data_IF_677041148702
#
_entry.id   IF_677041148702
#
_cell.length_a   1.000
_cell.length_b   1.000
_cell.length_c   1.000
_cell.angle_alpha   90.00
_cell.angle_beta   90.00
_cell.angle_gamma   90.00
#
_symmetry.space_group_name_H-M   'P 1'
#
loop_
_entity.id
_entity.type
_entity.pdbx_description
1 polymer ?
#
# COMPACT_ATOMS: atom_id res chain seq x y z
N UNK A 1 5.16 7.62 -23.02
CA UNK A 1 4.20 7.36 -22.14
C UNK A 1 3.65 5.82 -22.01
N UNK A 2 3.54 5.88 -23.29
CA UNK A 2 3.11 3.56 -23.23
C UNK A 2 4.77 3.33 -22.85
N UNK A 3 5.58 3.56 -23.05
CA UNK A 3 6.82 2.65 -22.84
C UNK A 3 7.39 2.77 -21.22
N UNK A 4 6.86 4.29 -20.60
CA UNK A 4 6.60 4.29 -19.43
C UNK A 4 5.93 4.06 -18.37
N UNK A 5 4.50 3.53 -19.24
CA UNK A 5 3.61 2.48 -18.39
C UNK A 5 4.19 0.96 -18.68
N UNK A 6 4.39 0.68 -19.92
CA UNK A 6 5.04 -0.89 -19.97
C UNK A 6 6.37 -0.79 -19.07
N UNK A 7 7.20 0.17 -18.53
CA UNK A 7 8.28 -0.02 -17.51
C UNK A 7 7.89 -0.24 -16.32
N UNK A 8 7.10 0.50 -16.24
CA UNK A 8 6.26 1.22 -14.69
C UNK A 8 5.64 -0.44 -14.32
N UNK A 9 5.33 -1.34 -15.32
CA UNK A 9 4.15 -2.34 -14.97
C UNK A 9 5.48 -3.55 -14.72
N UNK A 10 6.67 -3.65 -15.03
CA UNK A 10 7.36 -4.69 -15.35
C UNK A 10 8.45 -4.30 -14.42
N UNK A 11 8.44 -3.34 -13.87
CA UNK A 11 9.58 -2.54 -12.86
C UNK A 11 9.14 -3.25 -11.41
N UNK A 12 9.88 -4.11 -10.82
CA UNK A 12 9.24 -4.24 -9.37
C UNK A 12 9.07 -3.08 -8.58
N UNK A 13 8.55 -2.96 -7.31
CA UNK A 13 9.21 -1.93 -6.33
C UNK A 13 10.22 -2.33 -5.68
N UNK A 14 11.08 -1.40 -5.19
CA UNK A 14 11.83 -1.71 -4.64
C UNK A 14 11.92 -1.18 -3.04
N UNK A 15 10.90 -0.68 -2.78
CA UNK A 15 10.62 -0.32 -1.18
C UNK A 15 10.80 -1.46 -0.33
N UNK A 16 11.14 -1.16 1.06
CA UNK A 16 11.71 -1.69 1.99
C UNK A 16 10.29 -2.37 2.93
N UNK A 17 10.15 -2.93 3.17
CA UNK A 17 8.99 -3.63 3.88
C UNK A 17 8.25 -4.17 2.89
N UNK A 18 8.30 -3.81 1.79
CA UNK A 18 6.88 -4.06 1.05
C UNK A 18 6.42 -5.98 0.47
N UNK A 19 5.45 -6.14 0.91
CA UNK A 19 4.87 -7.54 0.27
C UNK A 19 5.17 -7.67 -1.18
N UNK A 20 5.36 -7.04 -2.14
CA UNK A 20 5.37 -6.80 -3.10
C UNK A 20 6.86 -6.82 -4.08
N UNK A 21 7.75 -6.48 -3.20
CA UNK A 21 9.66 -6.45 -3.34
C UNK A 21 9.76 -8.08 -3.37
N UNK A 22 10.44 -8.49 -3.89
CA UNK A 22 11.09 -9.84 -4.35
C UNK A 22 12.66 -9.71 -3.78
N UNK A 23 13.47 -8.31 -3.37
CA UNK A 23 14.71 -8.27 -3.15
C UNK A 23 14.83 -8.50 -1.72
N UNK A 24 16.34 -8.32 -1.19
CA UNK A 24 16.69 -8.64 -0.09
C UNK A 24 15.17 -7.69 1.18
N UNK A 25 15.33 -6.74 1.04
CA UNK A 25 14.66 -5.83 1.60
C UNK A 25 13.11 -5.74 1.81
N UNK A 26 12.76 -6.81 1.00
CA UNK A 26 11.06 -7.13 1.02
C UNK A 26 10.60 -7.78 1.47
N UNK A 27 9.08 -7.98 1.69
CA UNK A 27 8.24 -9.29 2.02
C UNK A 27 7.89 -10.11 1.71
N UNK A 28 8.30 -10.19 0.34
CA UNK A 28 7.81 -11.57 -1.02
C UNK A 28 7.62 -12.94 -0.06
N UNK A 29 8.47 -12.91 0.72
CA UNK A 29 9.11 -14.50 1.03
C UNK A 29 8.02 -14.45 2.16
N UNK A 30 7.61 -13.61 3.52
CA UNK A 30 6.79 -13.69 4.11
C UNK A 30 5.19 -13.80 3.14
N UNK A 31 5.21 -13.19 2.24
CA UNK A 31 3.57 -13.05 1.86
C UNK A 31 3.61 -14.42 0.87
N UNK A 32 4.32 -15.25 0.54
CA UNK A 32 4.16 -16.37 -0.26
C UNK A 32 4.24 -17.78 1.33
N UNK A 33 4.74 -17.29 2.47
CA UNK A 33 4.52 -18.03 3.43
C UNK A 33 3.30 -18.11 3.85
N UNK A 34 2.40 -17.47 4.17
CA UNK A 34 2.02 -17.24 5.12
C UNK A 34 0.16 -16.47 4.06
N UNK A 35 0.17 -16.31 3.15
CA UNK A 35 -0.62 -15.52 1.91
C UNK A 35 -1.85 -14.84 2.83
N UNK A 36 -1.31 -13.37 3.01
CA UNK A 36 -2.02 -12.77 3.49
C UNK A 36 -3.01 -11.56 2.71
N UNK A 37 -4.26 -11.32 2.93
CA UNK A 37 -5.05 -10.33 2.06
C UNK A 37 -4.48 -9.18 2.79
N UNK A 38 -4.22 -8.42 1.01
CA UNK A 38 -3.77 -7.09 1.61
C UNK A 38 -4.33 -6.00 1.98
N UNK A 39 -4.77 -5.04 2.85
CA UNK A 39 -5.19 -4.21 3.33
C UNK A 39 -4.92 -2.97 2.35
N UNK A 40 -5.58 -1.87 2.28
CA UNK A 40 -4.94 -0.56 1.64
C UNK A 40 -5.51 0.57 2.35
N UNK A 41 -6.60 0.39 2.95
CA UNK A 41 -6.95 1.70 3.89
C UNK A 41 -7.43 1.22 5.13
N UNK A 42 -7.73 2.00 6.19
CA UNK A 42 -8.17 1.59 7.73
C UNK A 42 -9.81 1.74 7.67
N UNK A 43 -10.29 1.57 6.57
CA UNK A 43 -11.80 1.70 6.42
C UNK A 43 -12.38 0.07 5.88
N UNK A 44 -11.46 -0.43 5.00
CA UNK A 44 -11.31 -2.01 5.03
C UNK A 44 -11.52 -3.15 6.12
N UNK A 45 -11.27 -2.20 7.64
CA UNK A 45 -11.17 -2.95 8.55
C UNK A 45 -12.26 -3.79 9.58
N UNK A 46 -13.53 -2.12 9.22
CA UNK A 46 -14.78 -2.61 9.53
C UNK A 46 -15.65 -3.72 8.60
N UNK A 47 -14.88 -4.18 7.18
CA UNK A 47 -15.31 -5.35 6.56
C UNK A 47 -15.40 -6.58 6.84
N UNK A 48 -13.77 -6.86 8.11
CA UNK A 48 -13.24 -7.89 8.21
C UNK A 48 -14.02 -8.35 9.90
N UNK A 49 -13.77 -10.22 9.44
CA UNK A 49 -14.64 -10.48 11.08
C UNK A 49 -13.45 -10.81 11.57
N UNK A 50 -13.28 -9.87 12.36
CA UNK A 50 -12.07 -9.62 13.50
C UNK A 50 -11.67 -11.11 14.31
N UNK A 51 -13.05 -11.89 15.02
CA UNK A 51 -12.68 -12.68 15.67
C UNK A 51 -12.22 -13.80 15.39
N UNK A 52 -11.78 -14.25 14.12
CA UNK A 52 -10.72 -14.87 13.56
C UNK A 52 -9.73 -14.59 12.84
N UNK A 53 -9.42 -13.56 13.26
CA UNK A 53 -8.81 -12.61 12.44
C UNK A 53 -7.21 -12.08 13.03
N UNK A 54 -6.06 -12.02 12.05
CA UNK A 54 -4.85 -11.65 12.19
C UNK A 54 -4.67 -10.57 11.26
N UNK A 55 -4.23 -9.24 12.13
CA UNK A 55 -3.61 -7.82 11.10
C UNK A 55 -2.81 -8.06 11.59
N UNK A 56 -1.24 -8.09 9.86
CA UNK A 56 -0.21 -7.36 10.31
C UNK A 56 0.29 -5.79 9.79
N UNK A 57 0.94 -5.41 10.87
CA UNK A 57 0.98 -3.88 10.94
C UNK A 57 2.68 -3.77 10.85
N UNK A 58 3.40 -3.79 10.22
CA UNK A 58 5.13 -3.88 9.85
C UNK A 58 5.72 -2.69 9.20
N UNK A 59 6.37 -2.30 10.45
CA UNK A 59 7.35 -0.91 10.02
C UNK A 59 6.63 -0.14 9.70
N UNK A 60 5.53 1.06 9.99
CA UNK A 60 4.71 1.76 9.76
C UNK A 60 5.27 3.16 10.32
N UNK A 61 5.20 4.06 8.61
CA UNK A 61 6.38 4.95 8.71
C UNK A 61 5.38 6.25 8.23
N UNK A 62 4.07 6.00 7.83
CA UNK A 62 3.22 7.11 7.82
C UNK A 62 2.31 7.65 9.17
N UNK A 63 2.43 8.44 9.62
CA UNK A 63 1.38 8.73 10.60
C UNK A 63 0.33 8.27 10.59
N UNK A 64 -0.09 7.94 11.79
CA UNK A 64 -1.37 7.47 12.04
C UNK A 64 -2.32 8.69 12.37
N UNK A 65 -4.00 8.53 11.62
CA UNK A 65 -4.71 9.70 11.65
C UNK A 65 -5.71 8.79 12.64
N UNK A 66 -6.19 9.58 13.70
CA UNK A 66 -7.44 9.54 14.36
C UNK A 66 -7.77 8.27 13.78
N UNK A 67 -9.27 8.26 12.75
CA UNK A 67 -9.92 7.76 11.64
C UNK A 67 -9.11 5.92 11.81
N UNK A 68 -7.70 5.73 11.86
CA UNK A 68 -7.23 4.93 11.77
C UNK A 68 -6.93 4.23 13.10
N UNK A 69 -6.41 4.36 13.96
CA UNK A 69 -6.19 4.23 14.86
C UNK A 69 -7.60 3.98 15.61
N UNK A 70 -9.16 4.22 15.64
CA UNK A 70 -10.11 3.64 15.80
C UNK A 70 -10.65 2.73 14.91
N UNK A 71 -10.15 2.67 14.00
CA UNK A 71 -10.66 1.06 13.13
C UNK A 71 -9.28 0.06 13.68
N UNK A 72 -7.98 -0.13 14.39
CA UNK A 72 -7.44 -0.59 14.66
C UNK A 72 -8.13 -0.92 16.07
N UNK A 73 -8.89 -0.15 17.31
CA UNK A 73 -9.19 -0.49 18.33
C UNK A 73 -10.28 -1.37 18.20
N UNK A 74 -11.14 -0.81 17.02
CA UNK A 74 -12.54 -1.56 16.60
C UNK A 74 -11.88 -3.08 16.57
N UNK A 75 -10.86 -3.59 15.60
CA UNK A 75 -10.62 -4.54 15.26
C UNK A 75 -10.52 -5.43 16.76
N UNK A 76 -9.43 -5.12 16.95
CA UNK A 76 -9.33 -5.41 18.79
C UNK A 76 -10.62 -5.69 19.65
N UNK A 77 -11.05 -4.83 19.49
CA UNK A 77 -12.06 -4.85 20.72
C UNK A 77 -13.41 -5.84 20.04
N UNK A 78 -13.27 -6.37 19.02
CA UNK A 78 -14.22 -7.50 18.33
C UNK A 78 -13.62 -8.70 18.32
N UNK A 79 -12.21 -8.76 19.07
CA UNK A 79 -11.93 -10.31 19.15
C UNK A 79 -10.58 -10.44 17.83
N UNK A 80 -9.96 -9.28 17.09
CA UNK A 80 -9.17 -9.29 16.01
C UNK A 80 -7.49 -9.19 17.30
N UNK A 81 -6.78 -10.60 16.03
CA UNK A 81 -5.38 -10.22 16.84
C UNK A 81 -4.72 -8.71 15.70
N UNK A 82 -3.57 -8.46 16.44
CA UNK A 82 -2.89 -7.39 15.60
C UNK A 82 -1.58 -7.63 15.98
N UNK A 83 -0.86 -7.86 14.86
CA UNK A 83 0.61 -8.13 15.42
C UNK A 83 1.15 -6.59 14.53
N UNK A 84 1.71 -5.84 15.59
CA UNK A 84 2.63 -4.34 15.63
C UNK A 84 4.30 -4.61 15.47
N UNK A 85 4.68 -5.18 14.63
CA UNK A 85 5.76 -4.90 13.73
C UNK A 85 6.85 -3.77 13.99
N UNK A 86 7.74 -3.36 14.68
CA UNK A 86 8.12 -1.54 14.20
C UNK A 86 9.32 -1.45 15.54
N UNK A 87 10.48 -0.47 14.87
CA UNK A 87 11.21 -0.39 15.30
C UNK A 87 11.75 1.23 15.47
N UNK A 88 11.78 1.99 14.56
CA UNK A 88 12.09 3.58 14.11
C UNK A 88 11.30 3.88 13.28
N UNK A 89 9.82 3.07 13.28
CA UNK A 89 8.43 3.84 12.83
C UNK A 89 7.69 4.44 13.65
N UNK A 90 6.51 4.77 13.18
CA UNK A 90 5.61 5.62 13.58
C UNK A 90 4.34 4.63 14.72
N UNK A 91 4.69 3.26 15.04
CA UNK A 91 3.63 2.67 15.87
C UNK A 91 3.91 2.90 17.30
N UNK A 92 4.65 3.96 17.80
CA UNK A 92 4.72 4.24 19.17
C UNK A 92 3.05 5.70 19.20
N UNK A 93 2.83 6.00 17.73
CA UNK A 93 1.51 6.70 17.95
C UNK A 93 0.11 6.06 18.02
N UNK A 94 0.19 5.05 17.30
CA UNK A 94 -1.05 3.80 17.37
C UNK A 94 -0.68 3.12 19.41
N UNK A 95 -0.16 2.94 19.43
CA UNK A 95 0.23 3.06 20.91
C UNK A 95 -0.17 3.81 21.61
N UNK A 96 -0.10 5.42 21.37
CA UNK A 96 -0.31 6.47 22.43
C UNK A 96 -1.90 6.79 21.96
N UNK A 97 -2.57 6.23 20.68
CA UNK A 97 -3.89 6.74 20.45
C UNK A 97 -4.96 5.48 21.26
N UNK A 98 -4.20 4.39 21.36
CA UNK A 98 -4.59 2.91 22.21
C UNK A 98 -4.86 3.26 23.78
N UNK A 99 -4.22 4.63 24.05
CA UNK A 99 -3.89 4.80 25.46
C UNK A 99 -2.91 3.96 26.35
N UNK A 100 -2.13 2.94 25.84
CA UNK A 100 -1.26 2.47 26.51
C UNK A 100 -0.14 3.18 26.78
N UNK A 101 0.97 3.09 28.26
CA UNK A 101 1.88 3.39 28.56
C UNK A 101 3.45 2.10 28.21
N UNK A 102 2.98 2.22 26.74
CA UNK A 102 4.30 1.06 26.48
C UNK A 102 4.43 1.58 25.22
N UNK A 103 6.25 1.71 25.02
CA UNK A 103 6.66 2.38 24.23
C UNK A 103 8.10 1.37 23.35
N UNK A 104 8.09 1.36 22.03
CA UNK A 104 9.48 0.87 21.34
C UNK A 104 10.21 2.19 21.64
N UNK A 105 11.39 1.38 22.50
CA UNK A 105 12.28 2.70 22.69
C UNK A 105 12.83 3.53 21.79
N UNK A 106 12.75 2.92 20.18
CA UNK A 106 13.79 3.66 19.26
C UNK A 106 15.36 3.48 19.22
N UNK A 107 16.11 3.26 20.81
CA UNK A 107 17.01 2.71 20.95
C UNK A 107 17.69 1.32 20.16
N UNK A 108 18.67 1.17 19.14
CA UNK A 108 19.22 0.06 18.42
C UNK A 108 19.79 -0.85 19.51
N UNK A 109 18.75 -1.69 19.70
CA UNK A 109 19.26 -2.75 20.55
C UNK A 109 20.49 -3.84 20.46
N UNK A 110 21.52 -4.27 20.91
CA UNK A 110 23.00 -4.55 20.67
C UNK A 110 23.15 -5.76 21.40
N UNK A 111 23.49 -7.05 20.85
CA UNK A 111 24.02 -7.99 21.80
C UNK A 111 25.48 -8.61 21.27
N UNK A 112 26.62 -8.20 22.01
CA UNK A 112 27.99 -8.69 21.93
C UNK A 112 28.05 -10.25 22.37
N UNK A 113 27.78 -11.00 22.90
CA UNK A 113 27.85 -12.18 23.11
C UNK A 113 26.72 -13.20 22.01
N UNK A 114 25.65 -13.17 22.15
CA UNK A 114 24.59 -13.94 21.21
C UNK A 114 23.88 -12.91 20.08
N UNK A 115 24.56 -12.60 18.93
CA UNK A 115 24.24 -12.37 17.91
C UNK A 115 24.81 -13.31 17.14
N UNK A 116 23.91 -12.97 15.53
CA UNK A 116 24.24 -13.77 14.40
C UNK A 116 25.31 -13.44 13.70
N UNK A 117 25.28 -12.52 12.58
CA UNK A 117 26.44 -12.19 11.86
C UNK A 117 27.52 -11.27 12.43
N UNK A 118 26.20 -9.89 13.22
CA UNK A 118 26.87 -8.90 13.56
C UNK A 118 26.26 -8.48 14.78
N UNK A 119 26.46 -8.05 16.18
CA UNK A 119 26.25 -7.56 17.38
C UNK A 119 25.25 -6.92 17.10
N UNK A 120 24.38 -5.97 16.10
CA UNK A 120 23.09 -5.52 15.77
C UNK A 120 21.98 -6.42 15.36
N UNK A 121 22.42 -7.71 15.48
CA UNK A 121 21.55 -8.86 15.02
C UNK A 121 21.54 -9.84 16.29
N UNK A 122 20.75 -9.39 17.37
CA UNK A 122 20.63 -10.10 18.76
C UNK A 122 19.67 -11.79 17.91
N UNK A 123 20.26 -12.54 19.04
CA UNK A 123 19.51 -13.62 18.91
C UNK A 123 18.93 -13.75 20.19
N UNK A 124 17.52 -14.43 19.93
CA UNK A 124 16.48 -14.79 21.39
C UNK A 124 16.60 -16.27 21.57
N UNK A 125 17.78 -16.64 22.19
CA UNK A 125 17.50 -17.68 22.76
C UNK A 125 16.63 -18.74 23.49
N UNK A 126 16.07 -19.88 23.12
CA UNK A 126 15.16 -20.54 24.53
C UNK A 126 13.88 -19.91 24.28
N UNK A 127 13.26 -19.56 23.39
CA UNK A 127 12.64 -18.90 22.98
C UNK A 127 11.31 -19.54 23.30
N UNK A 128 10.27 -18.46 24.43
CA UNK A 128 9.02 -19.49 25.41
C UNK A 128 8.01 -20.44 25.20
N UNK A 129 7.65 -19.91 23.44
CA UNK A 129 6.84 -21.27 23.09
C UNK A 129 7.99 -22.47 22.45
N UNK A 130 7.76 -23.56 22.85
CA UNK A 130 8.84 -24.93 22.31
C UNK A 130 8.65 -24.84 21.03
N UNK A 131 7.88 -24.35 19.80
CA UNK A 131 7.22 -24.24 18.65
C UNK A 131 8.39 -23.53 17.79
N UNK A 132 8.50 -22.43 18.27
CA UNK A 132 9.53 -21.39 17.73
C UNK A 132 11.10 -22.03 18.47
N UNK A 133 12.02 -21.82 16.92
CA UNK A 133 13.34 -22.14 17.77
C UNK A 133 14.23 -20.70 18.07
N UNK A 134 15.32 -20.65 18.10
CA UNK A 134 15.93 -19.14 18.35
C UNK A 134 15.78 -18.34 17.06
N UNK A 135 15.73 -16.77 17.40
CA UNK A 135 15.14 -16.06 16.60
C UNK A 135 15.94 -15.16 16.38
N UNK A 136 16.64 -14.50 15.28
CA UNK A 136 17.59 -13.45 14.73
C UNK A 136 16.89 -12.20 14.32
N UNK A 137 17.01 -11.03 15.44
CA UNK A 137 16.48 -9.69 14.78
C UNK A 137 17.31 -9.18 14.17
N UNK A 138 16.94 -8.08 13.64
CA UNK A 138 17.70 -7.46 12.59
C UNK A 138 17.39 -5.78 13.00
N UNK A 139 18.41 -5.04 13.70
CA UNK A 139 18.90 -3.93 14.08
C UNK A 139 17.00 -3.42 14.70
N UNK A 140 17.34 -3.96 15.91
CA UNK A 140 15.81 -4.21 16.83
C UNK A 140 15.71 -3.12 17.68
N UNK A 141 14.66 -2.56 18.14
CA UNK A 141 14.88 -2.21 19.00
C UNK A 141 14.18 -2.91 20.53
N UNK A 142 13.60 -1.85 21.90
CA UNK A 142 13.27 -3.06 22.56
C UNK A 142 11.94 -2.13 23.03
N UNK A 143 11.48 -3.05 24.20
CA UNK A 143 9.96 -2.33 24.54
C UNK A 143 10.28 -1.84 25.92
N UNK A 144 9.10 -0.81 26.27
CA UNK A 144 9.42 -0.31 27.60
C UNK A 144 7.56 -0.38 28.16
N UNK A 145 7.84 -0.70 29.40
CA UNK A 145 6.32 -0.96 29.90
C UNK A 145 5.98 -0.76 31.47
N UNK A 146 5.10 -0.19 32.12
CA UNK A 146 4.83 0.10 33.33
C UNK A 146 4.05 -0.86 34.09
N UNK A 147 3.33 -1.74 33.32
CA UNK A 147 2.30 -3.21 34.16
C UNK A 147 1.77 -3.78 33.43
N UNK A 148 1.26 -3.43 31.71
CA UNK A 148 0.20 -4.30 30.98
C UNK A 148 0.59 -4.90 29.94
N UNK A 149 2.23 -5.15 30.29
CA UNK A 149 2.43 -5.83 28.96
C UNK A 149 3.03 -7.19 29.33
N UNK A 150 2.74 -8.79 28.91
CA UNK A 150 2.60 -9.84 28.87
C UNK A 150 3.96 -9.82 28.40
N UNK A 151 5.11 -9.59 28.56
CA UNK A 151 6.18 -10.36 27.88
C UNK A 151 6.38 -11.59 27.95
N UNK A 152 6.63 -11.77 25.92
CA UNK A 152 6.66 -13.07 25.69
C UNK A 152 8.12 -13.16 25.58
N UNK A 153 8.82 -12.66 25.06
CA UNK A 153 10.13 -13.09 25.16
C UNK A 153 11.22 -11.71 25.28
N UNK A 154 12.28 -11.92 26.15
CA UNK A 154 13.39 -10.97 26.48
C UNK A 154 14.55 -11.04 25.58
N UNK A 155 15.27 -10.28 25.13
CA UNK A 155 17.00 -10.21 24.91
C UNK A 155 17.61 -10.80 26.34
N UNK A 156 18.81 -11.21 25.64
CA UNK A 156 19.72 -11.87 26.55
C UNK A 156 20.15 -11.00 27.66
N UNK A 157 20.62 -11.08 28.58
CA UNK A 157 20.99 -10.53 29.90
C UNK A 157 22.33 -9.80 29.62
N UNK A 158 22.91 -10.35 28.52
CA UNK A 158 24.10 -8.99 28.12
C UNK A 158 23.77 -8.60 27.18
N UNK A 159 22.35 -7.86 26.58
CA UNK A 159 22.38 -7.01 25.91
C UNK A 159 22.27 -5.83 25.77
N UNK A 160 22.29 -4.91 25.46
CA UNK A 160 22.43 -3.45 25.64
C UNK A 160 21.80 -2.64 24.47
N UNK A 161 21.46 -1.36 25.13
CA UNK A 161 21.50 -0.28 23.97
C UNK A 161 22.00 1.25 24.60
N UNK A 162 22.07 2.06 23.62
CA UNK A 162 22.91 3.21 24.22
C UNK A 162 21.53 4.53 24.33
N UNK A 163 21.64 5.60 24.87
CA UNK A 163 20.54 6.26 25.15
C UNK A 163 20.70 7.72 25.01
N UNK A 164 20.53 8.74 25.12
CA UNK A 164 20.60 10.29 25.47
C UNK A 164 21.33 10.45 27.06
N UNK A 165 21.16 9.46 27.59
CA UNK A 165 21.56 9.62 29.07
C UNK A 165 22.79 8.22 29.59
N UNK A 166 23.06 7.26 28.95
CA UNK A 166 24.27 6.53 28.78
C UNK A 166 24.13 4.79 28.29
N UNK A 167 24.82 4.00 28.76
CA UNK A 167 24.57 2.60 27.84
C UNK A 167 23.53 2.17 29.24
N UNK A 168 22.31 1.72 28.86
CA UNK A 168 21.75 0.78 29.62
C UNK A 168 21.96 -0.55 29.19
N UNK A 169 22.32 -1.58 30.04
CA UNK A 169 22.02 -3.14 29.60
C UNK A 169 21.89 -3.73 30.49
N UNK A 170 21.30 -4.56 29.91
CA UNK A 170 20.52 -5.92 30.64
C UNK A 170 19.67 -6.82 30.11
N UNK A 171 18.51 -7.35 30.28
CA UNK A 171 17.29 -8.01 29.96
C UNK A 171 16.36 -7.06 29.57
N UNK A 172 15.92 -7.05 27.77
CA UNK A 172 15.40 -5.95 27.62
C UNK A 172 14.10 -6.95 26.79
N UNK A 173 12.25 -6.05 27.21
CA UNK A 173 11.30 -6.83 26.63
C UNK A 173 11.60 -6.83 24.92
N UNK A 174 10.95 -7.66 23.82
CA UNK A 174 11.71 -7.57 22.64
C UNK A 174 10.04 -8.23 21.80
N UNK A 175 9.56 -9.12 22.54
CA UNK A 175 7.78 -9.52 22.12
C UNK A 175 7.12 -9.62 23.30
N UNK A 176 5.95 -8.83 22.97
CA UNK A 176 4.71 -8.67 23.72
C UNK A 176 4.01 -9.08 23.32
N UNK A 177 2.48 -9.25 24.60
CA UNK A 177 1.27 -9.46 24.14
C UNK A 177 0.57 -8.26 25.37
N UNK A 178 -0.56 -8.00 24.64
CA UNK A 178 -1.79 -6.84 25.75
C UNK A 178 -2.97 -7.48 25.43
N UNK A 179 -4.05 -8.00 26.35
CA UNK A 179 -5.26 -8.21 25.76
C UNK A 179 -5.82 -7.00 26.25
N UNK A 180 -6.38 -6.57 24.94
CA UNK A 180 -7.46 -5.21 24.63
C UNK A 180 -9.40 -5.53 24.33
N UNK A 181 -10.15 -4.98 25.19
CA UNK A 181 -10.97 -5.80 24.85
C UNK A 181 -11.20 -7.36 24.53
N UNK A 182 -11.63 -7.67 23.42
CA UNK A 182 -11.91 -9.21 23.29
C UNK A 182 -10.50 -9.84 22.42
N UNK A 183 -9.67 -8.91 21.68
CA UNK A 183 -8.57 -9.38 20.89
C UNK A 183 -7.32 -9.16 21.44
N UNK A 184 -6.33 -9.56 21.08
CA UNK A 184 -4.73 -9.49 21.46
C UNK A 184 -4.06 -8.57 20.57
N UNK A 185 -3.33 -7.47 21.45
CA UNK A 185 -1.51 -6.34 20.61
C UNK A 185 -0.68 -7.32 21.15
N UNK A 186 0.10 -7.81 19.99
CA UNK A 186 1.16 -8.11 20.03
C UNK A 186 1.80 -6.85 19.17
N UNK A 187 3.19 -6.71 20.29
CA UNK A 187 4.18 -6.08 20.31
C UNK A 187 5.63 -6.39 19.42
N UNK A 188 6.14 -6.83 18.42
CA UNK A 188 7.07 -7.13 18.09
C UNK A 188 8.66 -5.91 17.82
N UNK A 189 9.41 -6.06 18.42
CA UNK A 189 10.43 -4.82 18.26
C UNK A 189 11.78 -4.59 17.04
N UNK A 190 10.92 -5.17 16.36
CA UNK A 190 12.07 -5.80 15.07
C UNK A 190 10.31 -5.24 14.07
N UNK A 191 10.70 -4.88 12.75
CA UNK A 191 9.91 -4.68 11.42
C UNK A 191 10.94 -5.86 10.61
N UNK A 192 11.70 -5.86 10.47
CA UNK A 192 12.73 -6.67 9.87
C UNK A 192 12.83 -7.75 9.89
N UNK A 193 12.79 -8.42 10.72
CA UNK A 193 12.64 -10.19 11.11
C UNK A 193 12.11 -10.86 10.15
N UNK A 194 11.50 -10.42 9.42
CA UNK A 194 10.72 -10.64 8.33
C UNK A 194 10.57 -10.76 6.83
N UNK A 195 11.89 -9.94 6.58
CA UNK A 195 12.34 -9.32 5.57
C UNK A 195 12.80 -10.71 4.86
N UNK A 196 13.37 -10.79 3.58
CA UNK A 196 13.50 -11.86 2.64
C UNK A 196 14.31 -12.40 2.76
N UNK A 197 15.32 -11.97 3.38
CA UNK A 197 17.35 -12.08 3.55
C UNK A 197 17.36 -12.83 5.48
N UNK A 198 15.99 -12.09 5.99
CA UNK A 198 15.74 -12.58 7.94
C UNK A 198 14.78 -13.75 7.87
N UNK A 199 13.45 -14.36 6.72
CA UNK A 199 12.25 -14.92 7.48
C UNK A 199 13.44 -16.54 7.37
N UNK A 200 14.45 -17.07 6.44
CA UNK A 200 15.36 -17.87 6.66
C UNK A 200 16.09 -18.21 7.72
N UNK A 201 16.49 -17.47 8.45
CA UNK A 201 17.00 -17.43 10.06
C UNK A 201 15.99 -18.31 10.91
N UNK A 202 16.98 -19.18 11.23
CA UNK A 202 16.39 -19.95 12.28
C UNK A 202 15.07 -20.24 12.58
N UNK A 203 14.87 -19.72 13.74
CA UNK A 203 13.41 -19.80 14.11
C UNK A 203 12.38 -18.77 13.62
N UNK A 204 12.66 -17.94 12.92
CA UNK A 204 11.85 -16.26 12.16
C UNK A 204 10.83 -16.72 11.23
N UNK A 205 10.80 -18.30 10.34
CA UNK A 205 9.76 -18.43 9.97
C UNK A 205 8.94 -18.97 11.07
N UNK A 206 9.22 -19.70 11.80
CA UNK A 206 8.17 -20.32 13.10
C UNK A 206 7.60 -19.15 13.92
N UNK A 207 8.40 -18.34 13.77
CA UNK A 207 7.61 -16.89 15.01
C UNK A 207 6.51 -16.22 13.79
N UNK A 208 6.71 -16.01 12.39
CA UNK A 208 5.75 -15.77 11.84
C UNK A 208 4.34 -16.36 11.70
N UNK A 209 4.83 -17.67 11.61
CA UNK A 209 3.85 -19.62 11.40
C UNK A 209 3.06 -19.12 13.10
N UNK A 210 3.67 -19.01 13.61
CA UNK A 210 2.83 -18.94 15.36
C UNK A 210 1.85 -17.86 15.49
N UNK A 211 2.34 -16.25 14.84
CA UNK A 211 1.34 -15.14 15.11
C UNK A 211 0.78 -15.23 14.32
N UNK A 212 0.69 -15.85 12.75
CA UNK A 212 -0.58 -15.68 11.82
C UNK A 212 -1.35 -17.09 12.03
N UNK A 213 -2.61 -16.50 12.72
CA UNK A 213 -3.58 -17.53 13.12
C UNK A 213 -4.91 -16.98 12.22
N UNK A 214 -5.56 -17.54 11.80
CA UNK A 214 -6.75 -17.84 11.48
C UNK A 214 -7.16 -17.03 9.93
N UNK A 215 -7.68 -16.04 9.53
CA UNK A 215 -7.69 -15.17 8.27
C UNK A 215 -6.76 -13.90 8.14
N UNK A 216 -5.98 -14.15 8.05
CA UNK A 216 -4.34 -13.25 7.73
C UNK A 216 -4.63 -11.91 6.69
N UNK A 217 -4.51 -10.81 7.43
CA UNK A 217 -4.34 -9.72 6.58
C UNK A 217 -2.95 -9.00 6.84
N UNK A 218 -2.80 -8.05 6.16
CA UNK A 218 -1.55 -7.07 6.45
C UNK A 218 -1.81 -5.95 5.70
N UNK A 219 -1.89 -4.72 6.62
CA UNK A 219 -1.88 -3.54 6.15
C UNK A 219 -0.98 -3.00 5.65
N UNK A 220 -1.09 -2.84 4.49
CA UNK A 220 0.18 -2.05 3.75
C UNK A 220 0.26 -0.37 3.65
N UNK A 221 -0.73 0.11 4.11
CA UNK A 221 -1.36 1.96 4.01
C UNK A 221 -0.64 2.98 5.02
N UNK A 222 0.42 1.88 5.73
CA UNK A 222 1.29 2.65 6.37
C UNK A 222 2.50 3.00 6.34
N UNK A 223 3.05 2.54 4.88
CA UNK A 223 4.30 2.44 4.56
C UNK A 223 4.19 3.59 3.66
N UNK A 224 5.16 4.37 3.83
CA UNK A 224 5.38 5.41 2.79
C UNK A 224 6.14 5.23 1.32
N UNK A 225 4.92 4.89 0.52
CA UNK A 225 5.30 4.41 -1.08
C UNK A 225 6.43 5.48 -1.39
N UNK A 226 7.86 4.98 -2.23
CA UNK A 226 8.20 5.61 -2.75
C UNK A 226 7.82 6.21 -4.32
N UNK A 227 7.92 6.98 -4.52
CA UNK A 227 7.13 7.73 -6.11
C UNK A 227 6.61 7.05 -7.15
N UNK A 228 7.56 5.48 -7.16
CA UNK A 228 7.06 4.52 -8.53
C UNK A 228 6.06 3.86 -7.75
N UNK A 229 6.04 3.27 -6.32
CA UNK A 229 5.23 2.63 -5.32
C UNK A 229 3.51 3.82 -5.68
N UNK A 230 3.83 4.88 -5.47
CA UNK A 230 2.33 5.89 -5.98
C UNK A 230 2.01 5.84 -7.31
N UNK A 231 3.21 5.86 -8.13
CA UNK A 231 2.44 5.87 -9.65
C UNK A 231 1.74 4.41 -9.89
N UNK A 232 2.64 3.35 -9.43
CA UNK A 232 1.47 2.12 -9.50
C UNK A 232 0.40 1.65 -9.13
N UNK A 233 0.20 2.15 -7.34
CA UNK A 233 -0.96 2.77 -7.10
C UNK A 233 -2.53 3.22 -8.31
N UNK A 234 -1.38 4.23 -9.05
CA UNK A 234 -2.16 5.21 -9.19
C UNK A 234 -2.91 4.39 -10.66
N UNK A 235 -1.59 4.15 -11.56
CA UNK A 235 -2.13 3.18 -12.58
C UNK A 235 -3.04 1.91 -12.24
N UNK A 236 -2.70 1.12 -11.06
CA UNK A 236 -3.61 0.02 -10.77
C UNK A 236 -5.12 0.59 -10.41
N UNK A 237 -5.09 1.71 -9.85
CA UNK A 237 -6.59 2.18 -9.13
C UNK A 237 -7.30 2.93 -10.74
N UNK A 238 -6.46 3.47 -11.77
CA UNK A 238 -7.39 4.01 -12.92
C UNK A 238 -7.76 2.44 -13.20
N UNK A 239 -6.87 1.40 -13.64
CA UNK A 239 -7.13 0.71 -14.51
C UNK A 239 -8.42 -0.33 -13.86
N UNK A 240 -8.43 -0.01 -12.24
CA UNK A 240 -9.59 -1.49 -11.67
C UNK A 240 -11.05 0.15 -12.10
N UNK A 241 -10.97 0.82 -12.14
CA UNK A 241 -11.99 1.76 -12.50
C UNK A 241 -12.56 1.65 -13.97
N UNK A 242 -11.17 1.26 -14.85
CA UNK A 242 -11.57 0.97 -16.49
C UNK A 242 -12.20 0.18 -16.60
N UNK A 243 -11.37 -1.21 -15.80
CA UNK A 243 -12.04 -2.57 -16.04
C UNK A 243 -13.66 -2.73 -15.52
N UNK A 244 -13.83 -1.84 -14.91
CA UNK A 244 -15.21 -1.90 -14.47
C UNK A 244 -16.22 -1.82 -15.88
N UNK A 245 -16.92 -2.72 -16.07
CA UNK A 245 -17.83 -3.20 -17.25
C UNK A 245 -18.86 -1.68 -17.51
N UNK A 246 -18.90 -1.34 -16.27
CA UNK A 246 -19.65 -0.03 -16.64
C UNK A 246 -19.12 1.19 -17.35
N UNK A 247 -17.68 1.59 -16.86
CA UNK A 247 -16.72 2.30 -17.78
C UNK A 247 -16.56 2.24 -18.81
N UNK A 248 -15.96 0.73 -19.40
CA UNK A 248 -16.16 0.43 -20.72
C UNK A 248 -17.20 0.85 -21.64
N UNK A 249 -18.32 0.78 -21.13
CA UNK A 249 -19.05 0.77 -21.40
C UNK A 249 -19.92 2.14 -21.88
N UNK A 250 -19.46 2.66 -20.87
CA UNK A 250 -19.74 4.26 -20.95
C UNK A 250 -18.52 5.26 -21.69
N UNK A 251 -17.36 4.64 -21.68
CA UNK A 251 -16.58 4.69 -22.55
C UNK A 251 -16.49 4.91 -24.23
N UNK A 252 -17.18 3.54 -24.54
CA UNK A 252 -17.30 3.28 -25.97
C UNK A 252 -18.60 4.14 -26.61
N UNK A 253 -19.44 4.28 -25.50
CA UNK A 253 -20.87 5.77 -25.65
C UNK A 253 -19.79 6.74 -26.00
N UNK A 254 -19.35 7.14 -25.48
CA UNK A 254 -18.35 8.90 -25.45
C UNK A 254 -17.97 8.69 -26.76
N UNK A 255 -17.05 7.74 -27.29
CA UNK A 255 -15.87 7.38 -28.15
C UNK A 255 -17.02 7.30 -29.19
N UNK A 256 -18.03 6.67 -29.21
CA UNK A 256 -19.05 6.89 -30.89
C UNK A 256 -19.72 7.75 -30.82
N UNK A 257 -20.25 8.46 -29.62
CA UNK A 257 -20.61 10.02 -29.92
C UNK A 257 -19.83 11.00 -30.43
N UNK A 258 -18.14 11.08 -30.23
CA UNK A 258 -17.18 11.84 -31.00
C UNK A 258 -17.17 11.12 -32.32
N UNK A 259 -17.38 10.15 -32.72
CA UNK A 259 -16.66 9.99 -33.85
C UNK A 259 -18.12 10.53 -34.71
N UNK A 260 -19.22 9.97 -34.26
CA UNK A 260 -21.37 10.96 -34.78
C UNK A 260 -20.47 12.37 -34.99
N UNK A 261 -20.05 13.02 -33.82
CA UNK A 261 -19.46 14.53 -34.11
C UNK A 261 -18.02 15.19 -35.20
N UNK A 262 -17.20 14.25 -34.98
CA UNK A 262 -16.26 14.79 -36.09
C UNK A 262 -17.20 14.33 -37.35
N UNK A 263 -17.52 13.15 -37.74
CA UNK A 263 -18.00 12.58 -39.28
C UNK A 263 -19.15 13.83 -39.22
N UNK A 264 -19.77 14.33 -38.41
CA UNK A 264 -20.93 15.57 -38.54
C UNK A 264 -20.01 16.77 -39.20
N UNK A 265 -19.35 17.27 -38.38
CA UNK A 265 -18.59 18.53 -38.69
C UNK A 265 -17.99 18.17 -40.28
N UNK A 266 -17.64 17.10 -40.87
CA UNK A 266 -16.79 16.96 -42.17
C UNK A 266 -17.83 16.80 -43.22
N UNK A 267 -19.53 16.73 -42.80
CA UNK A 267 -20.65 16.71 -43.84
C UNK A 267 -21.01 18.26 -43.52
N UNK A 268 -20.92 18.32 -42.84
CA UNK A 268 -21.40 20.46 -42.83
C UNK A 268 -20.62 21.67 -43.77
N UNK A 269 -19.54 20.70 -44.42
CA UNK A 269 -18.71 22.15 -45.26
C UNK A 269 -18.98 21.55 -46.76
N UNK A 270 -20.05 21.37 -47.25
CA UNK A 270 -20.18 21.31 -48.61
C UNK A 270 -21.04 22.37 -48.92
N UNK A 271 -20.84 23.40 -48.91
CA UNK A 271 -21.68 24.39 -50.34
C UNK A 271 -21.84 24.33 -51.49
N UNK A 272 -22.55 23.50 -51.58
CA UNK A 272 -22.98 23.42 -53.15
C UNK A 272 -22.88 24.69 -54.00
N UNK A 273 -22.32 24.65 -55.06
CA UNK A 273 -22.04 26.20 -55.63
C UNK A 273 -23.24 25.76 -56.53
N UNK A 274 -24.38 26.64 -56.54
CA UNK A 274 -25.23 26.90 -57.21
C UNK A 274 -25.04 26.66 -58.53
N UNK A 275 -24.03 27.48 -59.06
CA UNK A 275 -24.02 27.85 -60.62
C UNK A 275 -23.30 26.65 -61.61
N UNK A 276 -22.67 26.01 -60.61
CA UNK A 276 -22.24 24.56 -60.69
C UNK A 276 -23.18 23.33 -61.29
N UNK A 277 -23.90 22.99 -60.23
CA UNK A 277 -24.90 22.21 -60.20
C UNK A 277 -26.33 23.06 -61.49
N UNK A 278 -26.10 23.81 -61.64
CA UNK A 278 -26.85 24.42 -62.84
C UNK A 278 -26.55 24.03 -64.47
N UNK A 279 -24.85 24.64 -64.53
CA UNK A 279 -24.42 24.57 -65.57
C UNK A 279 -24.32 22.97 -65.62
N UNK A 280 -24.44 22.09 -64.39
CA UNK A 280 -24.38 20.38 -64.93
C UNK A 280 -25.64 19.74 -65.60
N UNK A 281 -26.48 20.92 -65.83
CA UNK A 281 -28.06 20.24 -66.52
C UNK A 281 -28.56 20.85 -67.37
N UNK A 282 -27.64 22.38 -67.51
CA UNK A 282 -27.82 23.38 -68.48
C UNK A 282 -26.40 23.83 -68.95
N UNK A 283 -25.71 22.94 -69.66
CA UNK A 283 -24.25 23.30 -70.07
C UNK A 283 -24.13 24.12 -71.44
N UNK A 284 -25.57 24.46 -71.79
CA UNK A 284 -25.47 25.53 -72.90
C UNK A 284 -25.88 27.20 -72.27
N UNK A 285 -25.94 27.19 -71.03
CA UNK A 285 -26.39 28.59 -70.38
C UNK A 285 -24.50 28.95 -70.30
N UNK A 286 -24.93 30.41 -70.29
CA UNK A 286 -23.62 31.07 -69.94
C UNK A 286 -23.16 31.48 -68.36
N UNK A 287 -22.44 30.85 -68.64
CA UNK A 287 -21.67 31.00 -66.70
C UNK A 287 -21.75 32.63 -66.33
N UNK A 288 -21.07 33.90 -66.94
CA UNK A 288 -21.14 34.91 -66.69
C UNK A 288 -22.36 35.23 -66.22
N UNK A 289 -23.48 35.21 -67.12
CA UNK A 289 -24.73 35.72 -67.01
C UNK A 289 -25.66 35.07 -65.97
N UNK A 290 -25.09 33.62 -65.58
CA UNK A 290 -25.81 33.01 -63.91
C UNK A 290 -25.71 33.75 -62.97
N UNK A 291 -23.97 33.79 -63.01
CA UNK A 291 -23.16 34.22 -62.29
C UNK A 291 -23.69 36.14 -61.61
N UNK A 292 -24.00 36.66 -62.85
CA UNK A 292 -24.76 37.82 -62.64
C UNK A 292 -25.82 37.89 -62.06
N UNK A 293 -26.55 37.03 -62.10
CA UNK A 293 -28.30 36.69 -61.73
C UNK A 293 -27.77 36.53 -60.16
N UNK A 294 -26.84 35.29 -59.75
CA UNK A 294 -26.76 35.29 -58.72
C UNK A 294 -26.76 36.69 -57.51
N UNK A 295 -25.75 37.00 -58.13
CA UNK A 295 -25.10 38.34 -57.36
C UNK A 295 -26.68 39.37 -57.28
N UNK A 296 -26.98 39.86 -58.55
CA UNK A 296 -28.25 40.38 -58.67
C UNK A 296 -29.40 40.27 -57.45
N UNK A 297 -29.69 38.65 -57.30
CA UNK A 297 -30.54 38.37 -56.33
C UNK A 297 -30.47 38.53 -54.83
N UNK A 298 -28.92 37.57 -55.01
CA UNK A 298 -28.22 38.43 -53.23
C UNK A 298 -28.13 39.60 -52.46
N UNK A 299 -28.27 41.19 -53.95
CA UNK A 299 -28.22 42.53 -53.47
C UNK A 299 -29.70 42.47 -53.44
N UNK A 300 -30.63 42.14 -53.75
CA UNK A 300 -32.60 42.56 -53.75
C UNK A 300 -32.88 41.98 -52.47
N UNK A 301 -32.27 40.62 -52.34
CA UNK A 301 -32.61 39.72 -51.03
C UNK A 301 -31.85 40.22 -49.38
N UNK A 302 -30.98 41.47 -49.57
CA UNK A 302 -30.89 41.97 -48.45
C UNK A 302 -31.16 43.34 -47.95
N UNK A 303 -32.44 43.63 -48.22
CA UNK A 303 -33.23 44.95 -48.14
C UNK A 303 -34.53 44.44 -47.53
#
# INVERSE_FOLDING_TARGET
MILALVVTFFYTPVDDLFVGTPYWNGLSELYNEIEPIRVHNSEDYRLIDASNSTLFIIGPSRDFVQEDMDAVIGFLIFGGKVVLADDFGTGNQLLGGLGLDIRFTGELLVDPVFFDTIPEYPRLLNFSSSDVGDVVLNYATTLTSDVKLRVLEFSSPLSYYNNSDGVESGTFPVLGNIKLGRGNLYLLSDSSVFLNTMIGNEGNRDLLVSLANGNIYIDTSYSIPTRLLGVKWLVRDFYSVFNRSEVLYASLVLVSLLIVRLNSDENDGMVVDEVEELLKHHSEWDRELITWLQVQRSNNDGN
#
